data_IF_819800780700
#
_entry.id   IF_819800780700
#
_cell.length_a   1.000
_cell.length_b   1.000
_cell.length_c   1.000
_cell.angle_alpha   90.00
_cell.angle_beta   90.00
_cell.angle_gamma   90.00
#
_symmetry.space_group_name_H-M   'P 1'
#
loop_
_entity.id
_entity.type
_entity.pdbx_description
1 polymer ?
#
# COMPACT_ATOMS: atom_id res chain seq x y z
N UNK A 1 -11.72 16.06 -4.49
CA UNK A 1 -10.52 14.74 -3.69
C UNK A 1 -10.29 13.63 -4.36
N UNK A 2 -9.12 13.10 -4.07
CA UNK A 2 -8.29 12.51 -5.26
C UNK A 2 -8.64 11.55 -5.97
N UNK A 3 -8.91 11.27 -7.14
CA UNK A 3 -8.83 10.23 -8.16
C UNK A 3 -7.98 8.96 -7.54
N UNK A 4 -8.24 7.67 -7.24
CA UNK A 4 -7.87 6.51 -7.14
C UNK A 4 -6.77 6.85 -7.96
N UNK A 5 -5.73 6.45 -7.25
CA UNK A 5 -4.07 6.75 -8.21
C UNK A 5 -4.34 5.22 -8.84
N UNK A 6 -4.02 4.58 -10.00
CA UNK A 6 -3.75 3.60 -10.54
C UNK A 6 -1.94 3.49 -9.33
N UNK A 7 -2.18 2.51 -8.84
CA UNK A 7 -0.89 1.92 -7.87
C UNK A 7 -0.58 0.59 -8.72
N UNK A 8 0.99 0.85 -9.01
CA UNK A 8 1.55 -0.25 -9.51
C UNK A 8 1.28 -1.14 -8.64
N UNK A 9 0.73 -2.91 -8.86
CA UNK A 9 -0.04 -4.35 -8.38
C UNK A 9 -1.32 -4.15 -7.55
N UNK A 10 -1.82 -3.05 -7.72
CA UNK A 10 -3.33 -3.00 -7.37
C UNK A 10 -4.33 -2.45 -8.17
N UNK A 11 -5.46 -3.14 -8.34
CA UNK A 11 -6.49 -2.63 -8.77
C UNK A 11 -7.48 -1.75 -7.51
N UNK A 12 -8.16 -0.17 -8.26
CA UNK A 12 -9.14 0.44 -7.22
C UNK A 12 -10.19 0.80 -7.69
N UNK A 13 -11.08 0.81 -7.17
CA UNK A 13 -12.04 1.39 -7.24
C UNK A 13 -12.65 2.26 -6.07
N UNK A 14 -12.94 3.69 -6.16
CA UNK A 14 -13.49 4.43 -4.74
C UNK A 14 -14.25 5.39 -4.88
N UNK A 15 -15.71 5.46 -4.03
CA UNK A 15 -16.62 6.23 -3.96
C UNK A 15 -16.55 7.07 -2.71
N UNK A 16 -17.01 8.41 -3.25
CA UNK A 16 -17.21 9.51 -2.36
C UNK A 16 -18.04 10.02 -2.63
N UNK A 17 -18.99 10.27 -1.65
CA UNK A 17 -20.63 10.82 -2.06
C UNK A 17 -20.77 11.82 -0.29
N UNK A 18 -20.12 13.53 -0.84
CA UNK A 18 -20.46 14.04 0.02
C UNK A 18 -22.06 14.62 0.47
N UNK A 19 -21.76 14.58 1.91
CA UNK A 19 -23.32 15.35 2.37
C UNK A 19 -23.70 15.93 1.59
N UNK A 20 -25.46 15.90 2.09
CA UNK A 20 -26.24 16.94 1.17
C UNK A 20 -26.85 18.15 2.69
N UNK A 21 -26.29 18.19 3.51
CA UNK A 21 -26.32 19.49 4.95
C UNK A 21 -24.98 19.57 4.96
N UNK A 22 -24.51 20.84 4.47
CA UNK A 22 -23.12 21.92 4.52
C UNK A 22 -22.87 22.47 3.40
N UNK A 23 -21.26 23.20 3.48
CA UNK A 23 -20.62 23.82 2.42
C UNK A 23 -20.17 22.25 1.34
N UNK A 24 -20.20 21.28 1.57
CA UNK A 24 -19.71 20.39 0.82
C UNK A 24 -18.51 19.95 0.85
N UNK A 25 -17.92 20.39 2.05
CA UNK A 25 -16.32 19.62 2.23
C UNK A 25 -16.81 19.20 3.65
N UNK A 26 -15.81 17.57 3.70
CA UNK A 26 -15.74 16.65 4.86
C UNK A 26 -14.76 16.37 5.34
N UNK A 27 -15.04 15.63 7.03
CA UNK A 27 -13.93 15.27 7.11
C UNK A 27 -13.54 13.65 6.77
N UNK A 28 -13.98 13.05 5.96
CA UNK A 28 -13.59 11.63 5.28
C UNK A 28 -12.56 12.02 4.44
N UNK A 29 -11.53 11.22 4.73
CA UNK A 29 -10.43 10.88 3.95
C UNK A 29 -10.18 9.45 3.49
N UNK A 30 -9.49 9.50 2.56
CA UNK A 30 -8.92 8.15 1.46
C UNK A 30 -7.63 8.82 1.16
N UNK A 31 -6.63 7.85 1.34
CA UNK A 31 -5.33 8.18 0.80
C UNK A 31 -4.97 6.96 0.42
N UNK A 32 -4.38 6.78 -1.10
CA UNK A 32 -3.40 5.48 -1.45
C UNK A 32 -2.02 6.03 -1.87
N UNK A 33 -1.30 5.29 -0.73
CA UNK A 33 0.38 5.12 -1.15
C UNK A 33 0.70 3.97 -2.07
N UNK A 34 1.41 4.68 -2.53
CA UNK A 34 2.88 3.74 -3.75
C UNK A 34 3.71 3.82 -2.48
N UNK A 35 3.95 2.32 -1.91
CA UNK A 35 5.10 2.57 -0.94
C UNK A 35 6.18 1.77 -1.50
N UNK A 36 6.58 1.89 -2.88
CA UNK A 36 7.36 0.99 -3.86
C UNK A 36 7.74 -0.50 -3.46
N UNK A 37 8.04 -1.04 -4.61
CA UNK A 37 8.49 -2.66 -4.42
C UNK A 37 7.06 -3.36 -4.33
N UNK A 38 5.95 -2.68 -5.27
CA UNK A 38 5.26 -3.32 -5.32
C UNK A 38 3.71 -3.35 -4.02
N UNK A 39 4.57 -2.37 -2.81
CA UNK A 39 3.36 -2.41 -2.10
C UNK A 39 2.17 -1.46 -1.93
N UNK A 40 1.08 -0.90 -1.16
CA UNK A 40 0.37 -0.05 -1.03
C UNK A 40 -0.18 -0.07 -0.01
N UNK A 41 0.08 1.15 0.53
CA UNK A 41 0.05 1.81 1.83
C UNK A 41 -1.67 2.22 1.74
N UNK A 42 -2.58 2.15 2.23
CA UNK A 42 -3.99 2.37 2.61
C UNK A 42 -4.12 3.03 3.90
N UNK A 43 -4.96 4.69 3.52
CA UNK A 43 -5.39 5.40 4.47
C UNK A 43 -6.72 5.55 4.39
N UNK A 44 -7.90 5.40 5.54
CA UNK A 44 -8.88 5.83 5.55
C UNK A 44 -9.06 6.12 6.88
N UNK A 45 -9.91 7.41 7.15
CA UNK A 45 -10.42 8.00 8.41
C UNK A 45 -11.08 8.95 8.12
N UNK A 46 -12.00 9.42 9.14
CA UNK A 46 -12.98 10.42 9.64
C UNK A 46 -12.93 11.11 10.76
N UNK A 47 -12.91 12.58 10.51
CA UNK A 47 -12.36 13.51 11.63
C UNK A 47 -13.83 14.07 12.16
N UNK A 48 -14.30 13.74 13.63
CA UNK A 48 -15.85 14.12 14.48
C UNK A 48 -15.88 15.44 14.16
N UNK A 49 -16.83 15.58 13.51
CA UNK A 49 -17.18 17.52 12.95
C UNK A 49 -17.27 17.52 11.57
N UNK A 50 -17.72 18.50 11.43
CA UNK A 50 -18.05 18.86 10.11
C UNK A 50 -17.76 20.33 9.44
N UNK A 51 -17.31 20.42 7.95
CA UNK A 51 -17.28 22.05 7.57
C UNK A 51 -15.69 22.01 7.74
N UNK A 52 -15.55 23.53 7.92
CA UNK A 52 -14.21 24.09 7.62
C UNK A 52 -13.02 23.79 8.13
N UNK A 53 -13.47 23.56 9.42
CA UNK A 53 -12.54 22.75 10.49
C UNK A 53 -11.79 21.48 10.21
N UNK A 54 -13.48 20.70 10.53
CA UNK A 54 -12.73 19.43 10.12
C UNK A 54 -12.10 18.68 9.13
N UNK A 55 -12.31 19.65 7.66
CA UNK A 55 -11.47 19.64 6.63
C UNK A 55 -10.31 19.79 6.52
N UNK A 56 -9.69 21.24 7.93
CA UNK A 56 -8.06 21.62 7.62
C UNK A 56 -7.45 20.46 8.55
N UNK A 57 -7.98 19.72 9.59
CA UNK A 57 -7.50 18.96 10.48
C UNK A 57 -7.43 17.80 9.52
N UNK A 58 -8.38 17.18 8.47
CA UNK A 58 -8.28 16.22 7.78
C UNK A 58 -7.11 16.35 6.92
N UNK A 59 -7.13 17.47 6.60
CA UNK A 59 -5.71 17.94 5.44
C UNK A 59 -4.70 17.85 6.21
N UNK A 60 -4.79 18.44 6.97
CA UNK A 60 -3.12 18.09 7.91
C UNK A 60 -2.86 16.62 7.81
N UNK A 61 -3.51 15.90 8.64
CA UNK A 61 -3.68 14.27 9.28
C UNK A 61 -3.39 13.60 7.88
N UNK A 62 -3.93 13.70 7.00
CA UNK A 62 -3.25 13.46 5.50
C UNK A 62 -2.34 13.22 5.18
N UNK A 63 -1.93 14.52 4.68
CA UNK A 63 -0.60 15.31 4.81
C UNK A 63 1.04 14.53 4.93
N UNK A 64 0.72 14.33 6.94
CA UNK A 64 1.42 14.30 7.80
C UNK A 64 1.36 12.65 7.68
N UNK A 65 0.29 11.72 7.41
CA UNK A 65 0.01 10.31 7.35
C UNK A 65 0.88 9.49 6.01
N UNK A 66 0.75 10.29 4.84
CA UNK A 66 1.34 9.91 3.88
C UNK A 66 2.60 10.08 3.87
N UNK A 67 3.43 11.24 4.91
CA UNK A 67 4.61 11.90 4.69
C UNK A 67 5.16 10.53 5.68
N UNK A 68 5.29 10.36 6.73
CA UNK A 68 5.25 9.14 7.74
C UNK A 68 5.20 7.69 7.10
N UNK A 69 4.63 7.55 6.24
CA UNK A 69 4.30 6.15 5.20
C UNK A 69 5.39 6.20 4.27
N UNK A 70 5.41 7.06 3.56
CA UNK A 70 6.72 7.42 2.76
C UNK A 70 8.46 7.03 3.53
N UNK A 71 8.27 7.79 4.70
CA UNK A 71 9.62 7.65 5.44
C UNK A 71 9.74 5.98 5.70
N UNK A 72 8.56 5.46 5.47
CA UNK A 72 8.43 4.04 6.44
C UNK A 72 8.33 3.58 7.60
N UNK A 73 7.80 4.76 8.50
CA UNK A 73 7.85 4.14 9.84
C UNK A 73 6.65 2.91 9.77
N UNK A 74 6.94 2.58 10.79
CA UNK A 74 5.98 0.97 10.54
C UNK A 74 4.61 1.59 11.50
N UNK A 75 3.30 0.58 10.92
CA UNK A 75 1.89 1.16 11.29
C UNK A 75 1.91 1.93 12.13
N UNK A 76 2.27 1.58 13.59
CA UNK A 76 1.96 1.35 15.28
C UNK A 76 3.01 2.55 15.43
N UNK A 77 3.92 2.81 15.04
CA UNK A 77 4.54 4.31 15.13
C UNK A 77 3.97 5.08 14.42
N UNK A 78 3.52 4.85 13.21
CA UNK A 78 3.20 5.92 12.56
C UNK A 78 2.00 6.28 13.17
N UNK A 79 0.85 5.51 13.74
CA UNK A 79 -0.48 5.88 14.22
C UNK A 79 -0.39 6.58 15.80
N UNK A 80 1.07 6.00 16.12
CA UNK A 80 1.75 6.97 17.67
C UNK A 80 2.23 8.34 17.38
N UNK A 81 2.48 8.54 16.15
CA UNK A 81 2.93 9.67 16.10
C UNK A 81 1.95 10.90 15.37
N UNK A 82 0.68 10.29 14.73
CA UNK A 82 -0.17 10.93 14.49
C UNK A 82 -1.41 11.21 15.36
N UNK A 83 -1.37 10.26 16.84
CA UNK A 83 -1.90 10.47 18.14
C UNK A 83 -1.61 11.51 18.61
N UNK A 84 -0.11 11.88 18.98
CA UNK A 84 1.16 12.81 19.28
C UNK A 84 0.47 14.12 18.59
N UNK A 85 0.20 14.10 17.44
CA UNK A 85 0.09 15.11 16.77
C UNK A 85 -1.98 15.75 16.42
N UNK A 86 -2.37 15.08 16.45
CA UNK A 86 -3.57 15.27 16.53
C UNK A 86 -4.12 16.35 17.82
N UNK A 87 -3.15 15.66 19.01
CA UNK A 87 -3.55 16.37 20.32
C UNK A 87 -3.59 18.28 20.41
N UNK A 88 -2.82 18.88 19.41
CA UNK A 88 -2.58 19.67 19.25
C UNK A 88 -3.68 20.34 17.93
N UNK A 89 -4.80 19.58 17.47
CA UNK A 89 -5.34 20.56 16.75
C UNK A 89 -6.67 20.74 17.34
N UNK A 90 -7.52 21.70 16.63
CA UNK A 90 -8.96 21.84 17.10
C UNK A 90 -9.43 20.25 16.81
N UNK A 91 -10.80 20.40 17.40
CA UNK A 91 -11.43 18.87 17.37
C UNK A 91 -10.56 17.91 17.23
N UNK A 92 -9.92 17.25 18.49
CA UNK A 92 -8.86 16.14 18.34
C UNK A 92 -9.17 14.79 17.91
N UNK A 93 -10.87 14.52 17.91
CA UNK A 93 -11.07 13.00 17.70
C UNK A 93 -11.32 12.82 15.94
N UNK A 94 -10.66 12.06 16.05
CA UNK A 94 -10.36 11.64 14.54
C UNK A 94 -10.51 9.79 14.77
N UNK A 95 -11.19 8.91 13.87
CA UNK A 95 -11.34 7.58 13.60
C UNK A 95 -9.79 7.46 12.53
N UNK A 96 -9.30 6.57 12.03
CA UNK A 96 -8.21 6.14 11.54
C UNK A 96 -7.88 4.78 11.72
N UNK A 97 -7.71 4.35 10.29
CA UNK A 97 -7.23 2.96 10.06
C UNK A 97 -6.14 3.10 8.72
N UNK A 98 -4.72 2.52 9.04
CA UNK A 98 -3.74 2.75 8.69
C UNK A 98 -3.59 0.89 7.86
N UNK A 99 -3.76 0.45 6.69
CA UNK A 99 -2.90 -0.77 6.12
C UNK A 99 -1.98 -0.09 5.06
N UNK A 100 -0.81 -1.68 5.73
CA UNK A 100 -0.02 -1.97 4.29
C UNK A 100 0.13 -3.40 3.80
N UNK A 101 -0.55 -3.37 2.48
CA UNK A 101 -0.43 -4.40 1.94
C UNK A 101 1.12 -4.67 0.84
N UNK A 102 1.04 -5.92 1.24
CA UNK A 102 2.65 -6.45 0.82
C UNK A 102 2.48 -8.02 -0.33
N UNK A 103 1.81 -7.64 -1.26
CA UNK A 103 1.48 -8.65 -2.42
C UNK A 103 2.71 -9.93 -2.53
N UNK A 104 3.89 -9.24 -2.34
CA UNK A 104 5.07 -10.21 -2.67
C UNK A 104 5.08 -11.20 -1.82
N UNK A 105 4.77 -10.74 -0.29
CA UNK A 105 5.01 -11.30 1.08
C UNK A 105 4.08 -12.24 1.31
N UNK A 106 2.84 -11.75 0.90
CA UNK A 106 1.38 -12.44 1.10
C UNK A 106 0.89 -11.79 2.49
N UNK A 107 1.31 -10.98 2.87
CA UNK A 107 1.32 -10.05 4.02
C UNK A 107 0.27 -8.96 3.88
N UNK A 108 -0.55 -8.54 4.67
CA UNK A 108 -0.77 -7.20 5.27
C UNK A 108 -1.08 -6.74 6.90
N UNK A 109 -0.12 -5.60 6.92
CA UNK A 109 -0.13 -5.00 8.21
C UNK A 109 -0.78 -4.02 8.74
N UNK A 110 -1.97 -3.93 9.72
CA UNK A 110 -2.85 -3.06 10.03
C UNK A 110 -2.87 -2.78 11.33
N UNK A 111 -3.09 -0.84 11.48
CA UNK A 111 -3.13 -0.43 12.78
C UNK A 111 -4.19 0.41 12.40
N UNK A 112 -5.51 0.21 13.57
CA UNK A 112 -6.57 0.75 14.24
C UNK A 112 -6.67 1.67 14.75
N UNK A 113 -7.30 3.05 14.81
CA UNK A 113 -7.44 3.70 16.03
C UNK A 113 -9.08 4.52 16.07
N UNK A 114 -9.95 3.68 16.52
CA UNK A 114 -11.03 3.57 16.31
C UNK A 114 -12.03 3.48 15.25
N UNK A 115 -11.24 3.06 14.30
CA UNK A 115 -12.02 3.02 12.98
C UNK A 115 -13.16 1.85 12.20
N UNK A 116 -14.20 1.41 11.42
CA UNK A 116 -14.72 0.50 11.48
C UNK A 116 -13.56 -0.78 10.71
N UNK A 117 -14.38 -1.64 10.88
CA UNK A 117 -12.97 -2.99 10.88
C UNK A 117 -13.35 -2.92 9.07
N UNK A 118 -12.38 -3.40 8.56
CA UNK A 118 -12.30 -3.37 7.04
C UNK A 118 -12.54 -4.65 6.88
N UNK A 119 -13.14 -5.06 5.62
CA UNK A 119 -13.72 -6.40 4.86
C UNK A 119 -12.66 -6.94 4.46
N UNK A 120 -12.38 -8.39 4.23
CA UNK A 120 -11.80 -9.50 3.15
C UNK A 120 -12.43 -10.20 2.46
N UNK A 121 -12.81 -10.05 1.43
CA UNK A 121 -13.16 -11.01 0.32
C UNK A 121 -12.45 -11.56 -0.35
N UNK A 122 -12.49 -12.56 0.01
CA UNK A 122 -11.29 -13.89 -0.49
C UNK A 122 -11.65 -14.39 -2.14
N UNK A 123 -10.72 -14.90 -2.29
CA UNK A 123 -10.99 -15.59 -3.91
C UNK A 123 -12.25 -16.56 -4.22
N UNK A 124 -12.41 -17.03 -3.24
CA UNK A 124 -13.91 -17.81 -2.78
C UNK A 124 -15.10 -16.52 -3.12
N UNK A 125 -14.91 -15.47 -3.17
CA UNK A 125 -15.81 -14.63 -2.77
C UNK A 125 -16.38 -14.32 -1.27
N UNK A 126 -15.73 -15.11 -0.50
CA UNK A 126 -16.52 -15.12 1.20
C UNK A 126 -15.63 -13.79 1.57
N UNK A 127 -16.78 -12.97 2.11
CA UNK A 127 -16.17 -11.42 3.15
C UNK A 127 -15.96 -12.13 4.45
N UNK A 128 -15.03 -11.69 4.89
CA UNK A 128 -15.35 -11.65 6.53
C UNK A 128 -14.57 -10.29 6.69
N UNK A 129 -14.90 -10.03 8.24
CA UNK A 129 -13.79 -8.78 8.88
C UNK A 129 -11.97 -8.89 9.14
N UNK A 130 -11.36 -8.53 8.98
CA UNK A 130 -10.05 -8.59 9.66
C UNK A 130 -9.73 -8.56 10.98
N UNK A 131 -9.69 -9.03 11.26
CA UNK A 131 -8.89 -9.47 13.23
C UNK A 131 -8.51 -8.27 13.36
N UNK A 132 -8.74 -7.05 13.66
CA UNK A 132 -7.88 -5.91 13.81
C UNK A 132 -8.41 -5.39 15.20
N UNK A 133 -7.61 -5.24 16.22
CA UNK A 133 -8.12 -4.68 17.17
C UNK A 133 -8.15 -3.57 17.01
N UNK A 134 -9.28 -2.89 17.32
CA UNK A 134 -10.15 -1.70 17.57
C UNK A 134 -9.14 -0.57 18.72
N UNK A 135 -8.67 0.14 18.42
CA UNK A 135 -7.66 1.31 19.57
C UNK A 135 -8.87 2.27 19.41
N UNK A 136 -8.82 3.09 20.51
CA UNK A 136 -8.97 4.02 20.56
C UNK A 136 -9.12 5.37 19.73
N UNK A 137 -10.05 6.22 19.42
CA UNK A 137 -9.83 7.26 18.24
C UNK A 137 -8.28 8.11 18.47
N UNK A 138 -7.99 8.74 17.39
CA UNK A 138 -6.75 9.48 17.44
C UNK A 138 -6.84 10.85 18.64
N UNK A 139 -6.11 11.33 19.46
CA UNK A 139 -6.12 12.38 19.99
C UNK A 139 -6.93 12.34 21.74
N UNK A 140 -7.62 11.63 21.59
CA UNK A 140 -8.14 10.55 22.87
C UNK A 140 -6.95 10.36 23.97
N UNK A 141 -5.87 9.52 23.42
CA UNK A 141 -4.45 9.37 24.27
C UNK A 141 -4.82 8.35 25.45
N UNK A 142 -3.92 7.60 25.82
CA UNK A 142 -4.74 7.43 26.92
C UNK A 142 -3.83 5.12 26.95
N UNK A 143 -4.15 5.02 25.51
CA UNK A 143 -3.49 3.79 25.56
C UNK A 143 -2.70 3.41 24.33
N UNK A 144 -1.62 2.85 24.07
CA UNK A 144 -1.04 2.74 22.44
C UNK A 144 -1.79 1.42 21.67
N UNK A 145 -1.52 2.65 20.43
CA UNK A 145 -2.20 1.40 19.31
C UNK A 145 -1.62 -0.15 18.93
N UNK A 146 -2.24 -0.55 18.61
CA UNK A 146 -1.93 -2.47 18.44
C UNK A 146 -1.66 -2.37 16.64
N UNK A 147 -1.08 -3.16 16.09
CA UNK A 147 -0.90 -3.56 14.94
C UNK A 147 -0.88 -4.83 14.78
N UNK A 148 -1.27 -5.92 13.53
CA UNK A 148 -1.57 -7.30 13.47
C UNK A 148 -0.65 -6.92 12.18
N UNK A 149 -0.78 -8.46 11.49
CA UNK A 149 0.17 -8.71 10.72
C UNK A 149 -0.67 -9.93 10.12
N UNK A 150 -1.43 -10.22 8.99
CA UNK A 150 -2.23 -10.70 8.23
C UNK A 150 -1.90 -11.60 6.97
N UNK A 151 -2.27 -12.81 6.42
CA UNK A 151 -2.43 -13.26 5.50
C UNK A 151 -2.53 -12.52 4.59
N UNK A 152 -2.35 -12.08 3.36
CA UNK A 152 -3.10 -11.72 2.22
C UNK A 152 -2.69 -12.77 1.28
N UNK A 153 -4.07 -13.30 1.00
CA UNK A 153 -4.07 -14.15 -0.39
C UNK A 153 -3.91 -13.71 -1.87
N UNK A 154 -3.39 -14.15 -2.79
CA UNK A 154 -3.35 -13.91 -3.86
C UNK A 154 -5.33 -13.41 -4.46
N UNK A 155 -5.30 -12.48 -5.19
CA UNK A 155 -6.81 -12.48 -5.88
C UNK A 155 -7.67 -11.98 -4.63
N UNK A 156 -7.25 -11.55 -3.30
CA UNK A 156 -8.02 -11.01 -2.66
C UNK A 156 -8.12 -9.47 -2.79
N UNK A 157 -9.71 -9.28 -2.13
CA UNK A 157 -10.09 -7.70 -2.44
C UNK A 157 -10.38 -7.03 -1.01
N UNK A 158 -9.76 -5.57 -0.59
CA UNK A 158 -10.16 -5.21 0.43
C UNK A 158 -11.41 -4.45 0.11
N UNK A 159 -12.32 -4.38 1.35
CA UNK A 159 -13.26 -3.37 1.34
C UNK A 159 -13.34 -2.47 2.47
N UNK A 160 -12.40 -1.35 2.38
CA UNK A 160 -12.25 -0.06 3.69
C UNK A 160 -13.79 1.25 3.32
N UNK A 161 -14.92 1.28 4.32
CA UNK A 161 -15.54 2.73 4.05
C UNK A 161 -15.58 3.00 5.69
N UNK A 162 -16.09 4.11 5.17
CA UNK A 162 -16.67 5.32 6.61
C UNK A 162 -17.91 5.24 7.48
N UNK A 163 -18.43 5.42 7.94
CA UNK A 163 -19.83 5.32 8.96
C UNK A 163 -20.77 5.77 7.52
N UNK A 164 -20.86 6.47 7.41
CA UNK A 164 -22.03 7.17 6.39
C UNK A 164 -22.53 6.20 5.48
N UNK A 165 -21.75 4.98 4.81
CA UNK A 165 -21.84 4.02 4.67
C UNK A 165 -22.81 3.17 5.15
N UNK A 166 -22.45 2.77 6.41
CA UNK A 166 -23.58 1.81 7.38
C UNK A 166 -24.31 2.49 8.77
N UNK A 167 -23.82 3.62 8.85
CA UNK A 167 -24.52 4.34 10.08
C UNK A 167 -25.79 5.28 9.32
N UNK A 168 -27.31 3.94 9.53
CA UNK A 168 -28.59 4.94 8.99
C UNK A 168 -29.03 5.55 10.60
N UNK A 169 -30.12 6.69 10.03
CA UNK A 169 -30.94 6.79 11.71
C UNK A 169 -32.02 5.81 12.02
N UNK A 170 -31.72 4.84 11.39
CA UNK A 170 -33.24 3.91 10.73
C UNK A 170 -32.84 2.43 11.59
N UNK A 171 -31.67 2.16 11.43
CA UNK A 171 -31.05 0.74 11.25
C UNK A 171 -30.04 0.74 12.04
N UNK A 172 -29.50 -0.43 12.84
CA UNK A 172 -28.44 -0.85 13.42
C UNK A 172 -27.55 -1.01 13.06
N UNK A 173 -26.13 -0.69 13.26
CA UNK A 173 -24.85 -0.76 12.31
C UNK A 173 -24.73 -2.16 11.97
N UNK A 174 -24.61 -2.92 13.13
CA UNK A 174 -24.47 -4.44 12.69
C UNK A 174 -25.12 -5.00 11.62
N UNK A 175 -26.73 -4.76 11.70
CA UNK A 175 -27.15 -5.28 10.53
C UNK A 175 -26.93 -4.59 9.23
N UNK A 176 -26.25 -3.29 8.90
CA UNK A 176 -25.67 -2.67 7.71
C UNK A 176 -24.82 -3.30 7.50
N UNK A 177 -23.91 -3.61 8.47
CA UNK A 177 -22.15 -4.02 7.90
C UNK A 177 -22.96 -5.92 7.62
N UNK A 178 -23.80 -6.50 7.86
CA UNK A 178 -24.51 -7.97 7.45
C UNK A 178 -25.15 -7.47 6.08
N UNK A 179 -25.71 -6.40 5.59
CA UNK A 179 -26.13 -5.87 4.55
C UNK A 179 -24.89 -5.90 3.48
N UNK A 180 -23.78 -5.05 4.03
CA UNK A 180 -22.30 -4.58 3.43
C UNK A 180 -21.84 -5.71 2.98
N UNK A 181 -21.66 -6.67 3.62
CA UNK A 181 -21.09 -8.24 3.38
C UNK A 181 -21.85 -8.97 2.73
N UNK A 182 -22.95 -8.99 2.79
CA UNK A 182 -24.09 -9.84 1.79
C UNK A 182 -24.19 -8.94 0.22
N UNK A 183 -23.78 -7.47 0.01
CA UNK A 183 -23.63 -7.32 -0.94
C UNK A 183 -22.08 -7.25 -1.68
N UNK A 184 -21.38 -7.35 -1.00
CA UNK A 184 -20.13 -7.60 -1.36
C UNK A 184 -20.38 -9.29 -1.69
N UNK A 185 -20.51 -10.41 -1.37
CA UNK A 185 -20.19 -11.38 -1.71
C UNK A 185 -21.20 -11.65 -2.81
N UNK A 186 -22.48 -11.40 -3.08
CA UNK A 186 -23.12 -11.32 -4.17
C UNK A 186 -22.66 -10.88 -5.53
N UNK A 187 -21.61 -9.46 -5.43
CA UNK A 187 -21.16 -8.89 -6.31
C UNK A 187 -19.85 -9.51 -6.99
N UNK A 188 -19.20 -9.98 -5.98
CA UNK A 188 -18.12 -10.37 -6.09
C UNK A 188 -18.34 -12.24 -6.86
N UNK A 189 -19.06 -12.52 -6.57
CA UNK A 189 -19.91 -14.22 -7.33
C UNK A 189 -20.13 -13.66 -8.67
N UNK A 190 -20.04 -12.33 -8.88
CA UNK A 190 -20.43 -11.99 -10.77
C UNK A 190 -19.11 -11.55 -11.51
N UNK A 191 -18.83 -11.10 -10.83
CA UNK A 191 -17.38 -10.09 -11.44
C UNK A 191 -16.35 -9.71 -10.45
N UNK A 192 -15.24 -9.65 -10.95
CA UNK A 192 -13.84 -9.06 -10.90
C UNK A 192 -13.77 -7.89 -10.66
N UNK A 193 -14.95 -6.73 -11.80
CA UNK A 193 -14.94 -5.78 -11.88
C UNK A 193 -15.14 -4.87 -10.45
N UNK A 194 -14.22 -3.81 -10.03
CA UNK A 194 -13.88 -3.11 -8.65
C UNK A 194 -14.99 -2.19 -8.94
N UNK A 195 -14.91 -1.33 -10.30
CA UNK A 195 -15.91 -0.53 -10.39
C UNK A 195 -17.65 -0.81 -10.55
N UNK A 196 -17.84 -1.93 -10.96
CA UNK A 196 -19.17 -2.54 -10.85
C UNK A 196 -19.55 -2.83 -9.71
N UNK A 197 -18.61 -3.31 -9.18
CA UNK A 197 -18.69 -3.92 -6.99
C UNK A 197 -19.12 -2.85 -6.83
N UNK A 198 -18.02 -1.65 -6.86
CA UNK A 198 -18.34 -0.36 -5.47
C UNK A 198 -19.87 0.36 -5.92
N UNK A 199 -20.50 0.52 -7.33
CA UNK A 199 -21.66 0.48 -7.82
C UNK A 199 -22.30 -0.10 -7.49
N UNK A 200 -22.45 -1.52 -7.23
CA UNK A 200 -23.57 -2.41 -6.63
C UNK A 200 -23.72 -2.34 -4.84
N UNK A 201 -22.48 -1.84 -4.43
CA UNK A 201 -22.16 -1.53 -2.87
C UNK A 201 -23.35 -0.85 -2.73
N UNK A 202 -23.22 0.76 -3.35
CA UNK A 202 -23.79 2.01 -3.18
C UNK A 202 -25.11 1.32 -3.37
N UNK A 203 -25.61 1.34 -4.78
CA UNK A 203 -26.56 1.01 -5.04
C UNK A 203 -27.72 -0.01 -4.00
N UNK A 204 -26.65 -0.55 -3.23
CA UNK A 204 -27.93 -1.35 -2.68
C UNK A 204 -27.48 -1.15 -0.81
N UNK A 205 -26.66 -0.49 -0.41
CA UNK A 205 -26.92 0.50 0.41
C UNK A 205 -27.63 1.52 0.91
N UNK A 206 -27.52 2.15 -0.18
CA UNK A 206 -27.42 3.78 -0.44
C UNK A 206 -28.99 3.83 -1.78
N UNK A 207 -30.01 2.95 -1.64
CA UNK A 207 -30.87 3.73 -2.32
C UNK A 207 -31.18 4.52 -2.87
N UNK A 208 -31.49 5.64 -1.98
CA UNK A 208 -32.08 7.04 -1.77
C UNK A 208 -30.97 7.98 -1.56
N UNK A 209 -29.44 8.17 -2.58
CA UNK A 209 -28.53 9.09 -2.38
C UNK A 209 -28.58 10.44 -1.95
N UNK A 210 -30.09 10.74 -2.21
CA UNK A 210 -30.75 12.46 -1.44
C UNK A 210 -30.80 12.73 -0.21
N UNK A 211 -30.64 11.61 0.61
CA UNK A 211 -31.02 11.47 2.23
C UNK A 211 -29.70 11.50 3.39
N UNK A 212 -28.63 11.32 2.53
CA UNK A 212 -27.35 10.76 3.56
C UNK A 212 -27.25 11.92 4.43
N UNK A 213 -26.86 11.98 5.45
CA UNK A 213 -26.26 12.80 6.71
C UNK A 213 -24.97 13.34 6.85
N UNK A 214 -24.40 12.10 6.82
CA UNK A 214 -23.11 11.85 6.78
C UNK A 214 -22.61 12.18 5.20
N UNK A 215 -20.71 12.37 5.23
CA UNK A 215 -20.52 11.66 3.94
C UNK A 215 -19.89 10.33 3.77
N UNK A 216 -20.25 10.22 2.85
CA UNK A 216 -19.63 8.52 2.50
C UNK A 216 -18.76 7.99 1.13
N UNK A 217 -17.38 7.28 1.96
CA UNK A 217 -15.90 6.79 1.28
C UNK A 217 -16.24 5.27 1.15
N UNK A 218 -16.23 4.83 0.32
CA UNK A 218 -16.15 3.68 0.31
C UNK A 218 -14.86 3.37 -1.24
N UNK A 219 -13.72 2.24 -0.30
CA UNK A 219 -12.84 1.83 -1.67
C UNK A 219 -12.60 0.42 -1.59
N UNK A 220 -12.33 -0.29 -2.54
CA UNK A 220 -11.96 -1.37 -3.00
C UNK A 220 -10.71 -1.87 -3.45
N UNK A 221 -9.57 -2.13 -2.82
CA UNK A 221 -8.56 -2.61 -3.31
C UNK A 221 -8.65 -3.93 -3.49
N UNK A 222 -8.07 -4.28 -5.03
CA UNK A 222 -8.31 -5.65 -5.26
C UNK A 222 -6.84 -6.41 -5.81
N UNK A 223 -6.38 -7.28 -5.43
CA UNK A 223 -5.00 -7.80 -5.29
C UNK A 223 -4.73 -8.99 -6.70
N UNK A 224 -3.86 -9.59 -7.65
CA UNK A 224 -3.43 -10.02 -8.41
C UNK A 224 -3.87 -11.32 -8.00
N UNK A 225 -4.13 -12.34 -8.83
CA UNK A 225 -5.11 -13.80 -8.47
C UNK A 225 -3.41 -14.85 -8.75
N UNK A 226 -2.78 -13.91 -9.81
CA UNK A 226 -1.59 -15.15 -10.02
C UNK A 226 -0.04 -14.63 -8.84
N UNK A 227 0.58 -16.14 -8.43
CA UNK A 227 1.53 -15.32 -7.66
C UNK A 227 2.41 -14.50 -8.46
N UNK A 228 2.87 -13.20 -7.58
CA UNK A 228 4.20 -12.95 -8.07
C UNK A 228 4.91 -13.76 -8.46
N UNK A 229 5.34 -13.98 -9.57
CA UNK A 229 7.26 -15.28 -9.70
C UNK A 229 8.06 -14.49 -8.74
N UNK A 230 8.02 -15.03 -7.72
CA UNK A 230 8.90 -14.72 -6.80
C UNK A 230 10.36 -15.70 -6.38
N UNK A 231 11.57 -15.30 -6.13
CA UNK A 231 12.74 -15.72 -5.97
C UNK A 231 13.49 -15.40 -5.32
N UNK A 232 14.32 -16.02 -4.16
CA UNK A 232 15.48 -15.36 -3.03
C UNK A 232 16.01 -16.43 -3.31
N UNK A 233 17.29 -15.60 -2.63
CA UNK A 233 18.38 -16.16 -2.34
C UNK A 233 19.41 -15.29 -1.30
N UNK A 234 20.05 -16.23 -0.53
CA UNK A 234 20.86 -15.55 0.85
C UNK A 234 21.96 -15.57 -0.08
N UNK A 235 22.88 -14.09 0.04
CA UNK A 235 24.57 -14.29 -0.06
C UNK A 235 25.07 -14.05 0.86
N UNK A 236 26.39 -14.25 0.89
CA UNK A 236 27.42 -13.75 2.16
C UNK A 236 27.36 -12.55 1.54
N UNK A 237 28.23 -12.05 2.82
CA UNK A 237 29.11 -10.54 2.48
C UNK A 237 30.46 -10.44 1.45
N UNK A 238 30.50 -11.11 0.35
CA UNK A 238 31.49 -11.13 0.24
C UNK A 238 31.75 -10.66 -1.55
N UNK A 239 32.74 -10.53 -2.03
CA UNK A 239 32.85 -9.81 -3.38
C UNK A 239 32.43 -10.64 -4.46
N UNK A 240 32.92 -12.04 -3.92
CA UNK A 240 32.18 -13.54 -4.84
C UNK A 240 30.94 -13.47 -5.11
N UNK A 241 29.74 -12.92 -4.10
CA UNK A 241 28.62 -13.09 -4.02
C UNK A 241 28.01 -11.60 -5.40
N UNK A 242 28.62 -10.66 -5.77
CA UNK A 242 28.33 -10.01 -6.49
C UNK A 242 27.50 -10.52 -7.98
N UNK A 243 28.90 -11.64 -8.52
CA UNK A 243 28.77 -12.21 -9.87
C UNK A 243 27.55 -13.24 -9.65
N UNK A 244 27.50 -14.20 -7.98
CA UNK A 244 26.39 -15.06 -7.82
C UNK A 244 25.20 -14.99 -7.77
N UNK A 245 24.75 -13.67 -7.68
CA UNK A 245 23.62 -12.58 -7.40
C UNK A 245 23.06 -12.25 -8.98
N UNK A 246 23.91 -11.59 -9.71
CA UNK A 246 23.70 -11.95 -10.97
C UNK A 246 23.42 -12.86 -11.81
N UNK A 247 23.96 -13.74 -11.67
CA UNK A 247 23.87 -15.08 -12.35
C UNK A 247 22.17 -15.48 -11.65
N UNK A 248 22.35 -15.29 -10.86
CA UNK A 248 21.00 -15.75 -10.18
C UNK A 248 19.42 -15.47 -10.89
N UNK A 249 19.68 -13.84 -10.95
CA UNK A 249 18.83 -12.49 -11.68
C UNK A 249 19.09 -13.15 -13.17
N UNK A 250 19.74 -13.25 -13.54
CA UNK A 250 19.54 -13.76 -15.16
C UNK A 250 19.14 -15.00 -15.67
N UNK A 251 19.45 -15.86 -14.52
CA UNK A 251 18.44 -17.10 -14.59
C UNK A 251 16.67 -17.14 -14.66
N UNK A 252 16.59 -16.33 -13.92
CA UNK A 252 15.34 -16.02 -12.85
C UNK A 252 14.66 -15.26 -14.58
N UNK A 253 15.35 -13.85 -14.93
CA UNK A 253 14.96 -13.02 -16.35
C UNK A 253 14.45 -14.09 -17.47
N UNK A 254 15.43 -15.19 -17.43
CA UNK A 254 15.27 -16.03 -18.55
C UNK A 254 13.91 -16.94 -18.33
N UNK A 255 13.77 -17.56 -16.85
CA UNK A 255 12.71 -18.35 -16.76
C UNK A 255 11.40 -17.44 -16.48
N UNK A 256 11.56 -16.44 -16.86
CA UNK A 256 10.31 -15.98 -16.02
C UNK A 256 10.24 -14.73 -17.74
N UNK A 257 10.81 -15.65 -18.76
CA UNK A 257 10.78 -14.40 -19.84
C UNK A 257 11.00 -12.78 -20.71
N UNK A 258 11.59 -12.56 -19.54
CA UNK A 258 11.88 -11.15 -18.89
C UNK A 258 13.60 -10.85 -19.88
N UNK A 259 13.63 -11.46 -20.89
CA UNK A 259 14.99 -11.13 -22.01
C UNK A 259 15.59 -10.17 -21.96
N UNK A 260 14.40 -9.14 -22.36
CA UNK A 260 14.65 -7.64 -22.77
C UNK A 260 15.19 -7.07 -21.48
N UNK A 261 14.88 -7.25 -19.95
CA UNK A 261 14.95 -6.56 -19.14
C UNK A 261 16.74 -6.88 -18.63
N UNK A 262 17.29 -7.52 -19.25
CA UNK A 262 18.50 -8.11 -18.43
C UNK A 262 19.46 -7.08 -18.59
N UNK A 263 20.13 -6.36 -19.27
CA UNK A 263 21.11 -5.20 -18.93
C UNK A 263 20.69 -4.56 -18.02
N UNK A 264 19.84 -3.97 -18.18
CA UNK A 264 19.04 -2.82 -17.19
C UNK A 264 19.40 -3.20 -15.37
N UNK A 265 18.91 -4.93 -15.46
CA UNK A 265 18.09 -5.48 -14.25
C UNK A 265 19.96 -5.76 -13.82
N UNK A 266 20.89 -6.45 -14.62
CA UNK A 266 21.81 -6.60 -13.79
C UNK A 266 22.59 -5.81 -13.54
N UNK A 267 23.10 -4.68 -14.13
CA UNK A 267 23.58 -3.52 -13.85
C UNK A 267 23.22 -2.67 -12.69
N UNK A 268 22.02 -2.24 -12.49
CA UNK A 268 21.15 -2.04 -11.01
C UNK A 268 21.69 -2.70 -10.27
N UNK A 269 21.31 -4.32 -10.34
CA UNK A 269 21.72 -4.94 -9.16
C UNK A 269 23.02 -5.52 -8.87
N UNK A 270 24.09 -4.80 -9.69
CA UNK A 270 24.85 -5.46 -9.63
C UNK A 270 25.77 -3.77 -8.62
N UNK A 271 25.13 -2.83 -8.87
CA UNK A 271 25.85 -1.91 -8.28
C UNK A 271 25.04 -1.61 -6.66
N UNK A 272 23.48 -2.60 -6.84
CA UNK A 272 22.82 -2.52 -4.94
C UNK A 272 23.88 -3.36 -4.41
N UNK A 273 24.10 -4.94 -4.75
CA UNK A 273 24.98 -5.90 -4.27
C UNK A 273 26.35 -5.06 -4.05
N UNK A 274 26.95 -4.71 -4.32
CA UNK A 274 28.30 -4.05 -4.28
C UNK A 274 28.03 -2.62 -3.15
N UNK A 275 27.51 -2.42 -3.33
CA UNK A 275 27.09 -1.33 -2.02
C UNK A 275 26.75 -1.89 -1.18
N UNK A 276 25.90 -3.48 -1.23
CA UNK A 276 25.17 -4.31 0.19
C UNK A 276 26.99 -5.02 0.78
N UNK A 277 27.63 -5.50 -0.15
CA UNK A 277 29.21 -6.40 0.10
C UNK A 277 30.14 -5.03 0.79
N UNK A 278 29.77 -3.87 0.46
CA UNK A 278 30.89 -3.07 0.67
C UNK A 278 30.00 -2.18 2.20
N UNK A 279 28.62 -2.05 2.47
CA UNK A 279 28.34 -1.47 3.82
C UNK A 279 27.25 -2.23 4.97
N UNK A 280 26.81 -3.39 4.31
CA UNK A 280 25.91 -4.21 5.12
C UNK A 280 26.88 -4.71 6.36
N UNK A 281 25.75 -5.50 7.01
CA UNK A 281 26.30 -6.25 8.11
C UNK A 281 25.51 -7.56 7.84
N UNK A 282 26.42 -8.66 8.32
CA UNK A 282 25.43 -10.09 8.03
C UNK A 282 25.36 -10.44 6.61
N UNK A 283 24.44 -11.29 6.39
CA UNK A 283 24.32 -11.93 4.80
C UNK A 283 23.47 -10.79 3.92
N UNK A 284 23.56 -11.04 2.70
CA UNK A 284 22.70 -10.45 2.10
C UNK A 284 21.73 -10.92 1.32
N UNK A 285 20.00 -10.79 1.85
CA UNK A 285 19.29 -11.35 0.83
C UNK A 285 18.78 -10.72 -0.13
N UNK A 286 18.95 -11.24 -1.50
CA UNK A 286 18.62 -10.88 -2.96
C UNK A 286 17.00 -11.35 -3.37
N UNK A 287 16.62 -10.34 -2.95
CA UNK A 287 14.75 -11.29 -3.59
C UNK A 287 14.43 -10.56 -4.70
N UNK A 288 13.46 -10.97 -6.23
CA UNK A 288 13.23 -10.73 -7.15
C UNK A 288 12.03 -11.04 -6.97
N UNK A 289 10.88 -10.25 -7.77
CA UNK A 289 9.70 -10.35 -7.65
C UNK A 289 9.25 -9.76 -9.40
N UNK A 290 8.48 -10.20 -9.70
CA UNK A 290 7.37 -9.95 -11.29
C UNK A 290 6.07 -10.06 -11.14
N UNK A 291 5.42 -8.99 -11.74
CA UNK A 291 4.30 -8.96 -11.83
C UNK A 291 3.98 -8.44 -13.69
N UNK A 292 2.55 -8.66 -13.69
CA UNK A 292 2.34 -7.86 -15.23
C UNK A 292 2.81 -6.68 -15.87
N UNK A 293 3.13 -6.02 -15.17
CA UNK A 293 4.09 -4.86 -15.58
C UNK A 293 5.06 -4.29 -14.98
N UNK A 294 6.01 -5.11 -13.78
CA UNK A 294 6.94 -5.13 -13.40
C UNK A 294 7.98 -5.96 -12.96
N UNK A 295 8.86 -5.59 -12.87
CA UNK A 295 10.00 -6.76 -12.08
C UNK A 295 10.57 -5.56 -11.11
N UNK A 296 10.38 -6.20 -9.79
CA UNK A 296 11.43 -5.50 -8.66
C UNK A 296 12.36 -6.74 -8.34
N UNK A 297 13.61 -5.66 -7.79
CA UNK A 297 14.41 -6.22 -6.94
C UNK A 297 15.10 -5.74 -6.23
N UNK A 298 15.14 -6.61 -4.61
CA UNK A 298 15.05 -6.28 -3.72
C UNK A 298 16.64 -6.53 -2.82
N UNK A 299 17.33 -5.97 -2.21
CA UNK A 299 18.51 -6.23 -1.50
C UNK A 299 18.29 -6.03 0.05
N UNK A 300 17.99 -6.76 1.00
CA UNK A 300 17.66 -6.56 2.02
C UNK A 300 19.15 -7.62 3.16
N UNK A 301 19.90 -6.61 4.01
CA UNK A 301 20.88 -6.52 4.90
C UNK A 301 20.29 -6.04 6.28
N UNK A 302 21.59 -6.14 7.34
CA UNK A 302 20.97 -6.26 8.79
C UNK A 302 21.88 -4.69 9.21
N UNK A 303 21.95 -3.92 8.08
CA UNK A 303 22.29 -2.63 8.58
C UNK A 303 21.52 -1.43 8.44
N UNK A 304 21.43 -0.41 9.61
CA UNK A 304 20.05 0.86 9.51
C UNK A 304 20.52 1.97 8.87
N UNK A 305 22.01 2.17 8.43
CA UNK A 305 22.07 3.21 7.69
C UNK A 305 21.57 3.13 6.20
N UNK A 306 21.12 4.36 5.97
CA UNK A 306 19.97 4.39 4.55
C UNK A 306 21.37 5.20 3.39
N UNK A 307 21.87 4.47 2.36
CA UNK A 307 22.71 4.70 1.41
C UNK A 307 22.25 6.34 1.09
N UNK A 308 23.32 6.67 0.75
CA UNK A 308 23.37 8.45 0.50
C UNK A 308 24.28 8.13 -1.11
N UNK A 309 23.40 8.80 -2.04
CA UNK A 309 23.84 9.41 -3.67
C UNK A 309 24.57 10.38 -3.23
N UNK A 310 25.92 10.02 -3.89
CA UNK A 310 26.80 11.06 -3.99
C UNK A 310 27.33 11.44 -5.08
N UNK A 311 27.39 13.13 -5.11
CA UNK A 311 28.41 13.09 -6.87
C UNK A 311 29.78 12.71 -6.55
N UNK A 312 30.12 12.14 -7.28
CA UNK A 312 31.43 11.86 -7.30
C UNK A 312 31.90 13.17 -8.48
N UNK A 313 33.60 13.04 -7.49
CA UNK A 313 33.79 14.01 -8.50
C UNK A 313 34.05 13.72 -9.87
N UNK A 314 35.10 14.34 -10.71
CA UNK A 314 35.51 13.73 -11.93
C UNK A 314 36.20 12.44 -12.06
N UNK A 315 37.20 12.28 -11.18
CA UNK A 315 37.86 11.69 -11.17
C UNK A 315 37.64 10.06 -9.81
N UNK A 316 36.57 10.33 -9.36
CA UNK A 316 36.30 8.98 -8.44
C UNK A 316 35.68 8.21 -9.03
N UNK A 317 36.23 6.95 -9.42
CA UNK A 317 34.91 5.41 -9.48
C UNK A 317 34.16 4.89 -8.57
N UNK A 318 34.27 6.03 -7.23
CA UNK A 318 33.40 5.37 -6.51
C UNK A 318 32.17 6.39 -6.03
N UNK A 319 30.84 5.46 -5.76
CA UNK A 319 29.74 6.76 -5.30
C UNK A 319 28.76 7.13 -6.58
N UNK A 320 29.12 6.55 -7.85
CA UNK A 320 28.37 6.77 -8.97
C UNK A 320 26.86 5.50 -8.99
N UNK A 321 26.92 4.52 -8.33
CA UNK A 321 26.40 3.30 -8.60
C UNK A 321 24.92 4.10 -8.40
N UNK A 322 24.54 4.69 -7.31
CA UNK A 322 22.82 5.30 -6.77
C UNK A 322 22.70 5.82 -8.21
N UNK A 323 22.96 7.05 -8.60
CA UNK A 323 22.80 7.97 -9.77
C UNK A 323 22.63 7.06 -10.78
N UNK A 324 23.13 5.87 -10.80
CA UNK A 324 22.87 4.76 -12.53
C UNK A 324 21.43 4.09 -11.94
N UNK A 325 21.43 4.00 -10.73
CA UNK A 325 19.90 3.25 -10.15
C UNK A 325 18.98 4.25 -10.05
N UNK A 326 18.82 6.01 -9.83
CA UNK A 326 18.29 7.23 -9.85
C UNK A 326 18.07 6.95 -11.74
N UNK A 327 18.77 6.68 -12.74
CA UNK A 327 18.95 7.02 -13.93
C UNK A 327 18.02 6.14 -14.99
N UNK A 328 17.96 4.45 -14.32
CA UNK A 328 17.21 3.67 -14.87
C UNK A 328 16.51 2.93 -14.80
N UNK A 329 16.03 2.74 -13.40
CA UNK A 329 15.22 2.22 -12.21
C UNK A 329 13.64 2.85 -13.06
N UNK A 330 12.69 2.72 -12.90
CA UNK A 330 11.27 2.96 -12.58
C UNK A 330 10.99 3.79 -11.48
N UNK A 331 11.26 3.03 -10.32
CA UNK A 331 11.57 3.45 -8.93
C UNK A 331 12.15 3.02 -8.32
N UNK A 332 13.39 3.63 -7.56
CA UNK A 332 14.04 2.77 -6.40
C UNK A 332 13.84 3.67 -5.09
N UNK A 333 14.29 2.83 -3.97
CA UNK A 333 13.91 3.36 -2.84
C UNK A 333 14.16 2.79 -1.50
N UNK A 334 14.53 3.10 -0.18
CA UNK A 334 15.52 2.16 1.02
C UNK A 334 14.15 2.47 1.99
N UNK A 335 14.00 1.03 2.31
CA UNK A 335 12.78 0.81 3.60
C UNK A 335 13.67 0.23 4.68
N UNK A 336 13.37 1.05 5.78
CA UNK A 336 14.55 0.73 6.88
C UNK A 336 13.15 -1.12 7.20
N UNK A 337 13.74 -1.61 7.92
CA UNK A 337 12.72 -3.17 8.49
C UNK A 337 13.20 -3.14 9.94
N UNK A 338 12.83 -3.81 10.95
CA UNK A 338 13.02 -4.16 12.40
C UNK A 338 14.73 -4.31 12.70
N UNK A 339 14.93 -5.49 12.12
CA UNK A 339 16.49 -5.92 12.20
C UNK A 339 17.35 -5.26 10.97
N UNK A 340 17.09 -4.24 9.81
CA UNK A 340 17.91 -3.74 8.58
C UNK A 340 17.35 -3.29 7.95
N UNK A 341 17.40 -2.94 6.65
CA UNK A 341 17.23 -2.36 5.58
C UNK A 341 17.22 -2.82 4.30
N UNK A 342 16.25 -2.63 3.08
CA UNK A 342 15.88 -3.00 2.18
C UNK A 342 16.19 -2.04 1.48
N UNK A 343 17.29 -1.97 0.23
CA UNK A 343 16.92 -1.61 -0.88
C UNK A 343 16.28 -2.28 -2.07
N UNK A 344 15.76 -0.70 -3.13
CA UNK A 344 15.19 -1.52 -4.03
C UNK A 344 15.06 -0.90 -5.34
N UNK A 345 14.79 -1.43 -6.23
CA UNK A 345 14.21 -0.62 -7.27
C UNK A 345 13.46 -2.00 -7.98
N UNK A 346 12.44 -0.62 -9.37
CA UNK A 346 11.59 -1.76 -10.06
C UNK A 346 11.59 -1.44 -11.29
N UNK A 347 11.99 -1.69 -12.59
CA UNK A 347 11.47 -2.07 -14.21
C UNK A 347 10.03 -2.51 -14.43
N UNK A 348 9.75 -1.65 -15.57
CA UNK A 348 8.78 -1.76 -15.88
C UNK A 348 8.80 -2.91 -16.76
N UNK A 349 8.01 -4.15 -16.98
CA UNK A 349 7.95 -4.92 -18.01
C UNK A 349 6.78 -4.28 -19.07
N UNK A 350 7.19 -3.83 -19.99
CA UNK A 350 6.67 -3.31 -21.45
C UNK A 350 5.25 -4.68 -21.83
N UNK A 351 4.23 -4.17 -21.99
CA UNK A 351 2.94 -5.53 -22.46
C UNK A 351 3.39 -5.45 -23.54
N UNK A 352 3.21 -7.02 -23.69
CA UNK A 352 3.55 -7.55 -25.42
C UNK A 352 2.32 -6.63 -26.16
N UNK A 353 2.96 -5.84 -26.94
CA UNK A 353 1.82 -5.07 -28.52
C UNK A 353 0.74 -5.92 -28.37
N UNK A 354 -0.36 -5.67 -28.63
CA UNK A 354 -1.24 -6.34 -28.95
C UNK A 354 -1.08 -6.50 -30.70
N UNK A 355 -1.25 -7.85 -31.02
CA UNK A 355 -1.22 -8.39 -32.03
C UNK A 355 -1.99 -7.90 -33.48
N UNK A 356 -1.46 -6.96 -34.11
CA UNK A 356 -2.10 -6.22 -35.22
C UNK A 356 -2.76 -6.82 -35.93
N UNK A 357 -4.05 -7.27 -35.15
CA UNK A 357 -5.18 -8.59 -35.80
C UNK A 357 -6.86 -8.26 -35.14
N UNK A 358 -7.16 -6.92 -35.51
CA UNK A 358 -8.43 -6.86 -35.08
C UNK A 358 -9.00 -5.16 -35.21
N UNK A 359 -9.48 -5.43 -37.01
CA UNK A 359 -9.71 -4.25 -37.34
C UNK A 359 -11.36 -4.36 -37.41
#
# INVERSE_FOLDING_TARGET
MGSAKRIPGARTASRYLPSTQGQGVGGDWLDLIDLGAGRVGVFIGDVIGRGMDAAVVMGQLRSAGRALALAGLPACELMQTLDAFTRDLPEPFVTCLYLEADPTQGEITVCSAGHLPVLLVDPDSKVRELPVPTGLPLGVGGVPHQQVRLPLRAGTTLALYTDGLVETSSTDIDQQLDRLTRALEGVFDTTEDLERAADHVLRTLLPDTASHADDVTLLLVGFPTAPLDIAARELACEPVSVPAGRRFLSEKLTEWGLAELTDSALLLTSELLTNGVRHARGPLHLRLWHSARELGVEITDHSTPRPKARLAESTEEDGRGLLLVDALAHAWGTRPDAAGKTVWFTLLVRPDEPEPGDR
#
